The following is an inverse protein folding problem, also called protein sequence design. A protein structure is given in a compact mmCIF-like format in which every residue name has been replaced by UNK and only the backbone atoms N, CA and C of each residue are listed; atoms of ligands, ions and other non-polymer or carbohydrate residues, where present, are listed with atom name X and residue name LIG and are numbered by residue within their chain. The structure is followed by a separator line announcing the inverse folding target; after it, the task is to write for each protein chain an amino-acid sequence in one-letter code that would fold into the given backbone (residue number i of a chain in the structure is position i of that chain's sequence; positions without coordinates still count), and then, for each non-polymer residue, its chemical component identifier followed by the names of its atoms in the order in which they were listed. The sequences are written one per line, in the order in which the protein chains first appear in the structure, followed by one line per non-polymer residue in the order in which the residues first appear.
data_IF_170146705896
#
_entry.id   IF_170146705896
#
_cell.length_a   1.000
_cell.length_b   1.000
_cell.length_c   1.000
_cell.angle_alpha   90.00
_cell.angle_beta   90.00
_cell.angle_gamma   90.00
#
_symmetry.space_group_name_H-M   'P 1'
#
loop_
_entity.id
_entity.type
_entity.pdbx_description
1 polymer ?
#
# COMPACT_ATOMS: atom_id res chain seq x y z
N UNK A 1 10.67 15.12 -19.31
CA UNK A 1 12.03 14.34 -18.79
C UNK A 1 11.89 15.57 -17.32
N UNK A 2 11.88 15.12 -16.47
CA UNK A 2 11.86 15.35 -15.04
C UNK A 2 12.86 15.03 -13.97
N UNK A 3 13.50 15.82 -13.53
CA UNK A 3 14.24 15.46 -12.56
C UNK A 3 13.52 16.35 -11.32
N UNK A 4 14.04 15.27 -10.02
CA UNK A 4 13.80 15.53 -8.74
C UNK A 4 14.67 15.20 -7.85
N UNK A 5 14.69 16.02 -6.68
CA UNK A 5 15.00 15.66 -5.28
C UNK A 5 14.49 16.47 -4.02
N UNK A 6 14.24 15.27 -3.53
CA UNK A 6 13.47 15.78 -1.99
C UNK A 6 12.38 14.28 -1.38
N UNK A 7 11.57 14.99 -0.49
CA UNK A 7 11.22 13.93 0.39
C UNK A 7 9.78 13.31 -0.73
N UNK A 8 9.55 12.00 -1.32
CA UNK A 8 8.42 12.03 -2.24
C UNK A 8 8.34 10.26 -1.32
N UNK A 9 6.71 9.79 -2.17
CA UNK A 9 6.36 8.46 -1.62
C UNK A 9 6.63 7.39 -3.15
N UNK A 10 7.20 6.06 -1.97
CA UNK A 10 7.26 4.93 -3.41
C UNK A 10 6.31 4.60 -3.51
N UNK A 11 5.69 4.27 -4.73
CA UNK A 11 4.55 4.20 -5.27
C UNK A 11 4.89 2.93 -5.56
N UNK A 12 4.21 1.99 -4.84
CA UNK A 12 4.19 0.23 -5.16
C UNK A 12 2.63 0.05 -5.20
N UNK A 13 1.85 0.01 -4.48
CA UNK A 13 0.06 -0.72 -4.68
C UNK A 13 -0.41 0.68 -5.65
N UNK A 14 -1.50 0.32 -5.82
CA UNK A 14 -2.64 1.47 -6.37
C UNK A 14 -2.69 2.09 -5.07
N UNK A 15 -3.14 1.83 -4.20
CA UNK A 15 -4.01 2.53 -3.15
C UNK A 15 -2.80 3.93 -2.78
N UNK A 16 -1.35 3.45 -2.84
CA UNK A 16 -0.43 4.56 -2.66
C UNK A 16 -0.35 5.27 -3.95
N UNK A 17 -0.40 5.04 -4.84
CA UNK A 17 -0.23 5.65 -6.49
C UNK A 17 -1.20 6.92 -6.38
N UNK A 18 -2.04 6.83 -5.61
CA UNK A 18 -3.23 7.85 -5.06
C UNK A 18 -2.93 8.64 -4.18
N UNK A 19 -3.55 9.85 -3.81
CA UNK A 19 -3.33 10.45 -2.89
C UNK A 19 -4.39 10.07 -1.87
N UNK A 20 -3.85 10.37 -0.68
CA UNK A 20 -5.11 10.07 0.23
C UNK A 20 -6.16 10.58 0.35
N UNK A 21 -6.27 11.68 -0.06
CA UNK A 21 -7.82 13.02 -0.62
C UNK A 21 -8.55 12.05 -1.51
N UNK A 22 -8.02 11.12 -2.39
CA UNK A 22 -8.67 10.36 -3.22
C UNK A 22 -9.21 8.91 -2.95
N UNK A 23 -8.52 8.43 -1.83
CA UNK A 23 -8.22 6.99 -1.69
C UNK A 23 -9.93 6.49 -1.97
N UNK A 24 -10.78 5.27 -2.13
CA UNK A 24 -12.29 5.15 -2.06
C UNK A 24 -12.53 4.50 -1.03
N UNK A 25 -11.79 3.85 -0.29
CA UNK A 25 -11.57 2.75 0.64
C UNK A 25 -11.76 3.74 1.76
N UNK A 26 -12.09 3.88 3.42
CA UNK A 26 -11.95 4.65 4.27
C UNK A 26 -10.50 4.30 4.44
N UNK A 27 -9.38 3.18 4.70
CA UNK A 27 -8.57 3.07 4.68
C UNK A 27 -8.07 2.98 4.27
N UNK A 28 -6.64 2.57 3.48
CA UNK A 28 -5.58 1.98 2.42
C UNK A 28 -5.66 0.18 2.80
N UNK A 29 -5.72 -0.56 2.52
CA UNK A 29 -5.19 -2.44 2.50
C UNK A 29 -4.12 -2.32 3.49
N UNK A 30 -3.85 -3.61 4.71
CA UNK A 30 -2.63 -3.51 5.16
C UNK A 30 -1.53 -4.41 4.23
N UNK A 31 -1.96 -4.81 2.98
CA UNK A 31 -0.92 -5.40 1.83
C UNK A 31 -0.55 -4.44 1.32
N UNK A 32 -1.23 -2.87 0.58
CA UNK A 32 -0.73 -2.02 0.66
C UNK A 32 0.08 -1.18 1.49
N UNK A 33 -0.19 -1.42 2.35
CA UNK A 33 0.82 -0.37 3.63
C UNK A 33 2.44 -1.19 3.66
N UNK A 34 2.17 -2.47 3.61
CA UNK A 34 3.01 -3.71 4.03
C UNK A 34 4.27 -3.34 2.73
N UNK A 35 3.60 -2.88 1.82
CA UNK A 35 4.51 -2.50 0.38
C UNK A 35 5.08 -0.55 0.11
N UNK A 36 4.39 -0.35 1.14
CA UNK A 36 4.66 1.47 1.29
C UNK A 36 6.39 1.83 1.78
N UNK A 37 7.40 2.23 0.50
CA UNK A 37 8.94 2.76 1.32
C UNK A 37 8.67 3.85 2.49
N UNK A 38 8.52 3.64 3.76
CA UNK A 38 8.29 4.68 4.54
C UNK A 38 9.58 4.63 5.14
N UNK A 39 9.63 5.73 6.20
CA UNK A 39 10.64 5.93 7.03
C UNK A 39 10.83 5.35 8.47
N UNK A 40 11.66 5.42 9.27
CA UNK A 40 11.39 5.10 10.58
C UNK A 40 10.50 5.69 11.29
N UNK A 41 9.69 6.78 10.85
CA UNK A 41 9.15 7.85 11.42
C UNK A 41 7.83 7.72 10.97
N UNK A 42 7.90 6.71 10.00
CA UNK A 42 6.92 6.26 9.00
C UNK A 42 6.62 7.43 7.99
N UNK A 43 7.37 8.78 7.70
CA UNK A 43 7.33 9.40 6.76
C UNK A 43 7.66 8.88 5.29
N UNK A 44 7.42 9.96 4.80
CA UNK A 44 8.13 9.96 2.92
C UNK A 44 9.41 10.14 3.00
N UNK A 45 10.32 8.99 2.49
CA UNK A 45 11.89 9.05 2.36
C UNK A 45 11.99 10.20 1.48
N UNK A 46 13.45 10.54 1.81
CA UNK A 46 14.09 11.57 0.68
C UNK A 46 14.39 10.68 -0.43
N UNK A 47 14.42 10.97 -1.53
CA UNK A 47 14.99 10.52 -2.59
C UNK A 47 15.67 11.35 -4.15
N UNK A 48 16.36 10.77 -5.12
CA UNK A 48 16.82 11.74 -5.91
C UNK A 48 15.96 10.67 -6.91
N UNK A 49 15.22 11.19 -8.46
CA UNK A 49 14.79 10.62 -9.13
C UNK A 49 14.83 11.26 -10.34
N UNK A 50 14.39 10.50 -11.31
CA UNK A 50 14.57 10.84 -12.85
C UNK A 50 12.99 10.39 -13.16
N UNK A 51 12.26 11.12 -14.15
CA UNK A 51 11.23 10.82 -14.63
C UNK A 51 10.41 10.97 -16.03
N UNK A 52 10.42 10.51 -16.94
CA UNK A 52 9.84 10.49 -18.46
C UNK A 52 8.93 9.64 -18.88
N UNK A 53 8.46 10.32 -20.07
CA UNK A 53 7.16 9.52 -20.61
C UNK A 53 8.02 9.64 -22.48
N UNK A 54 6.79 8.50 -22.56
CA UNK A 54 7.56 7.93 -24.21
C UNK A 54 6.15 7.96 -24.63
N UNK A 55 5.74 8.80 -26.14
CA UNK A 55 4.00 7.87 -26.42
C UNK A 55 3.50 7.77 -24.81
N UNK A 56 2.51 6.62 -24.83
CA UNK A 56 1.60 5.99 -24.11
C UNK A 56 2.26 5.49 -22.47
N UNK A 57 3.65 5.61 -22.94
CA UNK A 57 4.61 5.01 -21.51
C UNK A 57 5.33 6.00 -20.79
N UNK A 58 5.26 5.92 -19.14
CA UNK A 58 5.92 6.88 -18.78
C UNK A 58 7.18 5.79 -17.47
N UNK A 59 8.73 5.98 -17.48
CA UNK A 59 9.20 5.59 -16.52
C UNK A 59 9.51 6.40 -15.29
N UNK A 60 9.68 6.02 -14.52
CA UNK A 60 10.26 6.49 -13.00
C UNK A 60 11.40 5.37 -12.26
N UNK A 61 12.47 6.30 -12.12
CA UNK A 61 13.40 5.53 -11.63
C UNK A 61 13.94 6.67 -10.10
N UNK A 62 14.24 5.92 -9.49
CA UNK A 62 14.48 6.71 -8.10
C UNK A 62 15.66 6.04 -7.54
N UNK A 63 16.65 6.55 -6.65
CA UNK A 63 17.20 6.11 -5.38
C UNK A 63 16.81 6.96 -4.47
N UNK A 64 16.11 6.12 -3.39
CA UNK A 64 16.06 6.49 -2.08
C UNK A 64 16.62 6.50 -0.71
N UNK A 65 16.40 7.25 0.29
CA UNK A 65 17.90 7.22 1.48
C UNK A 65 17.01 6.29 2.49
N UNK A 66 17.59 5.60 3.34
CA UNK A 66 17.28 5.12 4.88
C UNK A 66 17.04 6.51 5.62
N UNK A 67 17.88 7.41 5.75
CA UNK A 67 18.38 8.05 6.53
C UNK A 67 17.11 9.79 6.48
N UNK A 68 16.99 9.47 7.99
CA UNK A 68 15.94 10.22 7.96
C UNK A 68 16.20 11.72 8.88
N UNK A 69 17.19 12.21 9.47
CA UNK A 69 17.60 13.33 10.32
C UNK A 69 18.04 14.48 9.58
N UNK A 70 18.48 13.95 7.90
CA UNK A 70 18.78 15.08 7.30
C UNK A 70 17.28 15.44 6.06
N UNK A 71 17.33 16.79 6.37
CA UNK A 71 16.38 17.12 5.33
C UNK A 71 16.80 17.25 3.97
N UNK A 72 18.18 18.29 3.92
CA UNK A 72 19.07 18.13 2.47
C UNK A 72 20.31 17.09 2.67
N UNK A 73 20.39 16.13 2.21
CA UNK A 73 22.19 15.24 2.40
C UNK A 73 21.77 14.68 3.31
N UNK A 74 20.91 13.56 3.61
CA UNK A 74 21.13 12.11 4.16
C UNK A 74 21.45 11.01 3.24
N UNK A 75 22.56 10.23 3.27
CA UNK A 75 22.56 8.93 2.09
C UNK A 75 23.30 8.19 2.90
N UNK A 76 23.72 8.18 4.03
CA UNK A 76 24.87 7.40 4.82
C UNK A 76 24.11 6.12 5.19
N UNK A 77 22.55 6.09 5.53
CA UNK A 77 22.10 4.97 5.66
C UNK A 77 21.71 4.03 4.30
N UNK A 78 20.90 2.73 4.66
CA UNK A 78 20.39 2.10 3.61
C UNK A 78 19.45 2.71 1.92
N UNK A 79 19.93 1.86 0.65
CA UNK A 79 19.38 2.84 -0.13
C UNK A 79 18.79 1.79 -1.07
N UNK A 80 17.13 2.52 -1.55
CA UNK A 80 16.34 2.06 -2.36
C UNK A 80 16.43 2.27 -3.46
N UNK A 81 16.97 1.08 -4.45
CA UNK A 81 16.23 1.53 -6.04
C UNK A 81 15.62 0.94 -6.48
N UNK A 82 14.64 2.03 -6.79
CA UNK A 82 13.29 1.71 -7.56
C UNK A 82 12.89 2.11 -8.78
N UNK A 83 12.33 1.05 -9.35
CA UNK A 83 12.10 1.21 -10.94
C UNK A 83 10.70 1.11 -11.17
N UNK A 84 9.75 1.90 -12.00
CA UNK A 84 8.66 1.53 -12.38
C UNK A 84 8.28 2.22 -13.96
N UNK A 85 7.24 1.56 -14.45
CA UNK A 85 6.78 1.61 -15.79
C UNK A 85 5.36 1.79 -15.80
N UNK A 86 4.58 2.85 -16.56
CA UNK A 86 3.10 2.83 -16.27
C UNK A 86 3.27 2.61 -18.14
N UNK A 87 1.97 2.01 -18.24
CA UNK A 87 1.82 1.67 -19.85
C UNK A 87 -0.06 2.33 -19.67
N UNK A 88 -0.38 3.11 -20.21
CA UNK A 88 -1.76 3.55 -20.62
C UNK A 88 -1.70 3.77 -22.10
N UNK A 89 -3.31 2.76 -22.25
CA UNK A 89 -3.55 2.42 -23.51
C UNK A 89 -5.13 2.54 -24.05
N UNK A 90 -5.56 3.35 -22.99
CA UNK A 90 -7.12 3.69 -23.11
C UNK A 90 -7.47 4.10 -24.21
N UNK A 91 -6.78 5.16 -25.09
CA UNK A 91 -6.89 5.61 -26.67
C UNK A 91 -6.57 4.68 -27.62
N UNK A 92 -5.66 3.53 -27.15
CA UNK A 92 -5.56 2.31 -28.11
C UNK A 92 -6.64 1.17 -28.14
N UNK A 93 -7.30 1.78 -27.04
CA UNK A 93 -8.36 0.37 -26.25
C UNK A 93 -9.97 0.68 -26.44
N UNK A 94 -10.69 -0.22 -26.36
CA UNK A 94 -12.79 -0.38 -26.52
C UNK A 94 -12.63 0.38 -25.12
N UNK A 95 -11.91 0.04 -23.79
CA UNK A 95 -12.47 0.53 -22.88
C UNK A 95 -11.81 2.10 -22.20
N UNK A 96 -12.70 3.00 -21.64
CA UNK A 96 -12.26 4.58 -21.45
C UNK A 96 -11.20 4.60 -20.07
N UNK A 97 -10.72 2.94 -19.93
CA UNK A 97 -9.61 3.26 -18.97
C UNK A 97 -8.57 2.16 -19.05
N UNK A 98 -7.62 2.13 -19.20
CA UNK A 98 -6.50 1.03 -19.41
C UNK A 98 -5.39 1.16 -19.03
N UNK A 99 -4.87 0.86 -17.95
CA UNK A 99 -3.72 0.99 -17.53
C UNK A 99 -3.01 -0.17 -16.43
N UNK A 100 -1.53 -0.14 -17.30
CA UNK A 100 -0.46 -0.99 -16.32
C UNK A 100 0.70 -0.58 -15.97
N UNK A 101 0.48 -0.65 -14.25
CA UNK A 101 1.58 -0.20 -13.68
C UNK A 101 2.42 -1.07 -13.32
N UNK A 102 4.07 -1.38 -13.38
CA UNK A 102 4.55 -2.46 -13.32
C UNK A 102 5.91 -1.62 -12.02
N UNK A 103 6.17 -2.11 -10.85
CA UNK A 103 6.92 -1.46 -10.02
C UNK A 103 8.12 -2.26 -9.12
N UNK A 104 9.31 -2.37 -8.91
CA UNK A 104 9.99 -2.47 -8.28
C UNK A 104 11.00 -1.63 -7.51
N UNK A 105 11.79 -2.48 -6.70
CA UNK A 105 12.43 -1.92 -5.63
C UNK A 105 13.61 -3.68 -5.08
N UNK A 106 15.27 -3.02 -4.59
CA UNK A 106 15.81 -3.45 -3.84
C UNK A 106 16.21 -2.35 -3.36
N UNK A 107 16.98 -3.07 -1.77
CA UNK A 107 17.39 -2.38 -0.79
C UNK A 107 18.54 -3.01 -0.61
N UNK A 108 19.44 -1.78 -0.42
CA UNK A 108 20.71 -2.13 0.10
C UNK A 108 21.57 -1.49 1.26
N UNK A 109 21.10 -2.34 2.11
CA UNK A 109 22.17 -1.18 3.67
C UNK A 109 22.09 -2.59 4.62
N UNK A 110 23.56 -1.93 5.57
CA UNK A 110 24.31 -2.73 6.54
C UNK A 110 23.47 -2.57 7.97
N UNK A 111 23.78 -3.62 8.81
CA UNK A 111 23.41 -3.59 9.93
C UNK A 111 23.88 -2.10 10.78
N UNK A 112 22.51 -1.79 11.75
CA UNK A 112 22.94 -0.43 12.66
C UNK A 112 22.65 1.09 11.78
N UNK A 113 22.09 0.85 10.22
CA UNK A 113 21.90 1.89 9.53
C UNK A 113 20.35 1.67 9.35
N UNK A 114 19.59 2.73 9.05
CA UNK A 114 17.91 3.04 9.24
C UNK A 114 17.51 2.53 7.77
N UNK A 115 16.81 1.30 8.15
CA UNK A 115 15.61 0.71 6.96
C UNK A 115 14.58 1.18 6.23
N UNK A 116 14.15 1.43 5.17
CA UNK A 116 12.84 1.90 4.71
C UNK A 116 12.22 0.63 4.71
N UNK A 117 11.01 1.21 4.50
CA UNK A 117 9.97 -0.46 4.43
C UNK A 117 9.74 -1.40 5.73
N UNK A 118 9.99 -0.83 6.68
CA UNK A 118 10.18 -2.26 7.66
C UNK A 118 11.14 -2.83 7.81
N UNK A 119 12.68 -2.69 6.73
CA UNK A 119 13.45 -3.65 6.51
C UNK A 119 13.28 -4.35 5.78
N UNK A 120 12.54 -4.61 4.34
CA UNK A 120 12.28 -5.48 3.33
C UNK A 120 13.18 -5.20 2.77
N UNK A 121 13.95 -6.45 1.60
CA UNK A 121 15.34 -6.72 0.40
C UNK A 121 14.82 -6.01 -0.46
N UNK A 122 13.50 -6.65 -1.12
CA UNK A 122 12.89 -5.88 -1.99
C UNK A 122 11.34 -6.29 -2.17
N UNK A 123 10.59 -5.41 -3.14
CA UNK A 123 9.45 -5.87 -3.54
C UNK A 123 9.25 -5.71 -4.72
N UNK A 124 8.29 -6.72 -5.67
CA UNK A 124 7.45 -5.94 -7.07
C UNK A 124 6.38 -6.23 -6.94
N UNK A 125 5.44 -5.14 -7.57
CA UNK A 125 4.61 -4.62 -7.80
C UNK A 125 3.73 -4.61 -9.14
N UNK A 126 2.50 -5.46 -9.55
CA UNK A 126 1.57 -5.17 -10.71
C UNK A 126 0.31 -4.32 -10.42
N UNK A 127 -0.19 -3.31 -11.03
CA UNK A 127 -1.04 -2.40 -10.42
C UNK A 127 -1.87 -2.30 -12.07
N UNK A 128 -2.89 -2.84 -11.90
CA UNK A 128 -4.15 -2.52 -13.24
C UNK A 128 -5.32 -1.86 -12.87
N UNK A 129 -5.44 -0.55 -13.83
CA UNK A 129 -6.69 -0.11 -13.13
C UNK A 129 -7.58 -0.35 -15.11
N UNK A 130 -8.81 -1.06 -15.12
CA UNK A 130 -9.62 -0.71 -15.97
C UNK A 130 -11.10 -0.22 -15.93
N UNK A 131 -11.51 0.77 -16.39
CA UNK A 131 -12.63 1.45 -16.31
C UNK A 131 -13.45 1.24 -18.01
N UNK A 132 -15.02 0.91 -17.61
CA UNK A 132 -15.77 1.25 -19.02
C UNK A 132 -17.41 1.39 -18.55
N UNK A 133 -17.55 2.72 -18.82
CA UNK A 133 -18.52 3.27 -18.14
C UNK A 133 -18.78 3.92 -16.92
N UNK A 134 -19.70 3.01 -16.35
CA UNK A 134 -19.94 3.26 -15.05
C UNK A 134 -19.00 2.43 -13.88
N UNK A 135 -18.19 1.19 -14.63
CA UNK A 135 -17.50 0.32 -14.02
C UNK A 135 -16.17 0.59 -13.53
N UNK A 136 -15.55 0.14 -12.64
CA UNK A 136 -14.22 0.77 -12.71
C UNK A 136 -13.66 -0.25 -11.87
N UNK A 137 -12.49 -1.18 -12.02
CA UNK A 137 -11.71 -2.24 -11.47
C UNK A 137 -10.36 -1.52 -11.12
N UNK A 138 -10.23 -1.65 -9.96
CA UNK A 138 -8.18 -1.31 -9.56
C UNK A 138 -8.16 -2.92 -9.39
N UNK A 139 -6.47 -3.04 -9.56
CA UNK A 139 -6.29 -4.26 -8.73
C UNK A 139 -4.38 -3.75 -8.50
N UNK A 140 -3.93 -4.23 -7.54
CA UNK A 140 -2.60 -4.97 -6.98
C UNK A 140 -2.25 -6.68 -6.82
N UNK A 141 -1.23 -6.65 -7.99
CA UNK A 141 -0.46 -7.97 -7.43
C UNK A 141 0.81 -7.62 -6.89
N UNK A 142 1.12 -8.32 -5.77
CA UNK A 142 2.66 -7.98 -5.85
C UNK A 142 3.21 -9.42 -4.59
N UNK A 143 4.83 -9.40 -4.40
CA UNK A 143 5.22 -10.45 -3.84
C UNK A 143 6.83 -9.35 -3.50
N UNK A 144 7.50 -10.08 -2.43
CA UNK A 144 9.07 -9.33 -2.34
C UNK A 144 9.38 -10.52 -0.73
N UNK A 145 10.39 -10.07 -0.29
CA UNK A 145 11.09 -10.43 0.83
C UNK A 145 11.26 -9.56 1.88
N UNK A 146 11.08 -10.06 2.71
CA UNK A 146 10.79 -8.88 4.45
C UNK A 146 12.27 -8.52 4.84
N UNK A 147 13.17 -9.19 4.65
CA UNK A 147 14.51 -9.05 4.26
C UNK A 147 14.95 -9.61 6.41
N UNK A 148 15.92 -9.80 6.71
CA UNK A 148 16.40 -10.23 8.00
C UNK A 148 17.03 -8.82 8.88
N UNK A 149 16.97 -7.40 8.40
CA UNK A 149 17.08 -6.31 9.72
C UNK A 149 15.66 -5.60 9.50
N UNK A 150 15.49 -4.84 10.78
CA UNK A 150 14.20 -4.07 10.97
C UNK A 150 14.60 -2.70 10.48
N UNK A 151 13.97 -1.82 10.71
CA UNK A 151 13.90 -0.53 10.15
C UNK A 151 14.85 0.30 11.32
N UNK A 152 15.46 -0.24 12.19
CA UNK A 152 16.44 0.24 12.40
C UNK A 152 18.12 -0.64 12.53
N UNK A 153 17.82 -1.05 11.80
CA UNK A 153 18.95 -2.30 11.03
C UNK A 153 19.60 -3.11 12.50
N UNK A 154 18.48 -3.25 13.07
CA UNK A 154 18.70 -4.33 14.38
C UNK A 154 18.30 -5.62 13.56
N UNK A 155 18.25 -7.27 13.84
CA UNK A 155 18.16 -8.75 13.86
C UNK A 155 16.81 -8.22 13.97
N UNK A 156 15.88 -8.54 12.68
CA UNK A 156 14.96 -8.88 12.92
C UNK A 156 14.27 -9.91 13.40
N UNK A 157 12.76 -10.30 14.20
CA UNK A 157 12.44 -11.57 14.22
C UNK A 157 12.05 -12.59 13.22
N UNK A 158 12.84 -13.38 13.89
CA UNK A 158 12.87 -14.84 12.61
C UNK A 158 11.34 -15.00 11.81
N UNK A 159 10.39 -14.96 12.70
CA UNK A 159 9.14 -15.20 12.02
C UNK A 159 8.60 -13.80 11.16
N UNK A 160 9.32 -12.80 11.44
CA UNK A 160 8.78 -12.02 10.32
C UNK A 160 9.44 -11.63 8.96
N UNK A 161 11.13 -12.49 8.46
CA UNK A 161 11.34 -12.58 7.45
C UNK A 161 10.72 -13.26 6.40
N UNK A 162 11.54 -13.63 5.09
CA UNK A 162 10.99 -14.50 5.01
C UNK A 162 9.86 -13.88 3.37
N UNK A 163 9.96 -14.36 2.35
CA UNK A 163 9.05 -14.55 1.59
C UNK A 163 7.51 -13.99 1.34
N UNK A 164 7.16 -13.09 0.87
CA UNK A 164 5.52 -12.71 1.10
C UNK A 164 5.00 -12.54 -0.21
N UNK A 165 3.63 -12.82 -0.40
CA UNK A 165 2.64 -12.10 -1.63
C UNK A 165 1.35 -11.87 -1.07
N UNK A 166 0.37 -11.12 -2.12
CA UNK A 166 -0.70 -10.53 -2.05
C UNK A 166 -1.59 -10.07 -2.84
N UNK A 167 -2.45 -9.64 -2.92
CA UNK A 167 -3.70 -9.70 -4.02
C UNK A 167 -4.58 -9.01 -3.32
N UNK A 168 -4.87 -7.49 -3.97
CA UNK A 168 -6.24 -6.95 -3.93
C UNK A 168 -7.12 -6.11 -4.94
N UNK A 169 -8.07 -6.85 -4.74
CA UNK A 169 -9.02 -6.49 -5.95
C UNK A 169 -10.18 -5.04 -5.32
N UNK A 170 -10.18 -4.27 -6.23
CA UNK A 170 -11.06 -3.49 -6.02
C UNK A 170 -12.36 -2.81 -6.93
N UNK A 171 -13.24 -3.68 -7.02
CA UNK A 171 -14.37 -3.52 -8.04
C UNK A 171 -15.28 -2.22 -7.71
N UNK A 172 -15.46 -1.70 -8.55
CA UNK A 172 -16.11 0.09 -8.24
C UNK A 172 -17.23 0.36 -9.25
N UNK A 173 -18.20 1.06 -9.08
CA UNK A 173 -19.25 1.15 -9.83
C UNK A 173 -19.63 2.67 -9.57
N UNK A 174 -19.99 3.52 -10.19
CA UNK A 174 -21.00 4.57 -10.28
C UNK A 174 -22.33 4.40 -10.13
N UNK A 175 -23.48 4.68 -8.97
CA UNK A 175 -25.11 4.05 -8.51
C UNK A 175 -25.37 5.54 -9.19
N UNK A 176 -24.75 6.48 -9.02
CA UNK A 176 -24.93 7.92 -9.74
C UNK A 176 -23.82 8.45 -10.22
N UNK A 177 -23.73 8.68 -11.68
CA UNK A 177 -22.02 9.06 -11.82
C UNK A 177 -21.54 10.79 -11.34
N UNK A 178 -20.26 11.06 -10.93
CA UNK A 178 -20.17 11.66 -9.91
C UNK A 178 -20.82 12.41 -8.26
N UNK A 179 -21.34 11.30 -8.23
CA UNK A 179 -22.21 11.76 -6.77
C UNK A 179 -22.32 10.62 -5.84
N UNK A 180 -22.50 9.33 -6.27
CA UNK A 180 -22.34 8.41 -5.47
C UNK A 180 -22.08 6.37 -6.40
N UNK A 181 -20.77 6.60 -5.69
CA UNK A 181 -19.75 5.26 -5.80
C UNK A 181 -19.87 4.19 -4.78
N UNK A 182 -20.00 2.90 -5.36
CA UNK A 182 -20.41 1.84 -4.97
C UNK A 182 -19.01 1.50 -4.73
N UNK A 183 -18.12 0.80 -3.75
CA UNK A 183 -16.86 0.62 -3.22
C UNK A 183 -16.70 -1.02 -2.94
N UNK A 184 -16.22 -1.93 -3.55
CA UNK A 184 -16.17 -3.25 -2.87
C UNK A 184 -13.93 -3.24 -2.89
N UNK A 185 -13.46 -3.97 -1.99
CA UNK A 185 -12.43 -4.48 -1.88
C UNK A 185 -12.33 -5.85 -1.38
N UNK A 186 -11.39 -6.78 -2.32
CA UNK A 186 -10.82 -8.22 -1.33
C UNK A 186 -9.78 -7.99 -1.33
N UNK A 187 -9.18 -8.57 -0.40
CA UNK A 187 -7.57 -8.75 -0.02
C UNK A 187 -7.30 -10.06 0.62
N UNK A 188 -6.15 -10.64 -0.29
CA UNK A 188 -5.31 -11.81 0.15
C UNK A 188 -3.79 -11.79 -0.10
N UNK A 189 -3.72 -11.90 1.30
CA UNK A 189 -1.78 -12.07 1.72
C UNK A 189 -1.64 -12.75 2.36
N UNK A 190 -0.28 -13.61 1.96
CA UNK A 190 0.72 -14.56 3.01
C UNK A 190 2.07 -14.49 2.95
N UNK A 191 2.66 -15.14 3.86
CA UNK A 191 3.97 -15.02 4.29
C UNK A 191 4.26 -16.43 4.37
N UNK A 192 5.75 -16.81 4.03
CA UNK A 192 6.36 -18.12 4.82
C UNK A 192 6.46 -18.37 6.21
N UNK A 193 6.47 -17.12 6.92
CA UNK A 193 6.71 -17.23 8.43
C UNK A 193 5.52 -16.59 9.20
N UNK A 194 5.47 -17.15 10.45
CA UNK A 194 4.40 -17.17 11.27
C UNK A 194 3.87 -15.61 11.58
N UNK A 195 4.47 -14.64 11.24
CA UNK A 195 4.61 -13.32 11.43
C UNK A 195 4.60 -12.32 10.53
N UNK A 196 5.34 -12.74 9.45
CA UNK A 196 5.50 -12.27 8.25
C UNK A 196 4.08 -10.63 7.57
N UNK A 197 3.43 -10.98 7.85
CA UNK A 197 2.34 -10.14 7.58
C UNK A 197 2.07 -9.28 8.66
N UNK A 198 0.77 -7.52 8.70
CA UNK A 198 0.48 -7.66 9.47
C UNK A 198 -0.86 -6.39 9.43
N UNK A 199 -1.83 -6.48 10.14
CA UNK A 199 -3.31 -5.54 9.65
C UNK A 199 -2.56 -4.44 9.82
N UNK A 200 -3.89 -3.73 9.36
CA UNK A 200 -3.71 -1.83 10.01
C UNK A 200 -3.91 -1.86 11.50
N UNK A 201 -3.44 -0.94 11.64
CA UNK A 201 -2.57 -0.89 13.31
C UNK A 201 -4.05 -0.04 14.00
N UNK A 202 -5.05 0.73 13.32
CA UNK A 202 -5.86 1.67 13.61
C UNK A 202 -7.27 0.59 14.43
N UNK A 203 -7.45 -0.28 14.20
CA UNK A 203 -8.65 -0.81 15.00
C UNK A 203 -8.47 -2.21 15.13
N UNK A 204 -8.29 -3.02 14.68
CA UNK A 204 -7.72 -4.53 15.41
C UNK A 204 -6.77 -4.46 16.76
N UNK A 205 -5.43 -3.86 16.49
CA UNK A 205 -4.89 -3.37 18.12
C UNK A 205 -6.56 -2.82 18.96
N UNK A 206 -7.10 -1.62 18.65
CA UNK A 206 -7.92 -1.19 19.71
C UNK A 206 -8.88 -2.26 20.12
N UNK A 207 -9.50 -3.11 19.58
CA UNK A 207 -10.35 -4.38 19.95
C UNK A 207 -9.47 -5.17 21.36
N UNK A 208 -8.28 -5.32 20.86
CA UNK A 208 -7.26 -6.60 22.02
C UNK A 208 -6.97 -5.67 23.06
N UNK A 209 -7.07 -4.23 23.15
CA UNK A 209 -7.09 -3.04 23.89
C UNK A 209 -8.36 -3.13 25.02
N UNK A 210 -9.46 -3.60 23.88
CA UNK A 210 -10.60 -3.73 24.99
C UNK A 210 -11.41 -4.98 25.53
N UNK A 211 -10.77 -6.08 25.20
CA UNK A 211 -10.52 -7.77 25.04
C UNK A 211 -9.69 -7.60 25.31
N UNK A 212 -9.42 -8.82 26.29
CA UNK A 212 -8.29 -9.31 26.63
C UNK A 212 -7.87 -10.71 26.41
N UNK A 213 -9.12 -11.11 25.75
CA UNK A 213 -9.49 -12.42 25.40
C UNK A 213 -8.67 -12.79 23.75
N UNK A 214 -8.47 -11.55 23.27
CA UNK A 214 -7.92 -11.64 21.66
C UNK A 214 -6.78 -11.68 22.26
N UNK A 215 -5.95 -12.79 21.24
CA UNK A 215 -4.19 -12.96 21.08
C UNK A 215 -4.33 -12.07 19.80
N UNK A 216 -4.04 -10.94 19.33
CA UNK A 216 -3.42 -10.46 18.27
C UNK A 216 -2.09 -10.46 17.89
N UNK A 217 -1.30 -10.67 18.66
CA UNK A 217 0.59 -11.04 18.47
C UNK A 217 0.37 -9.71 17.71
N UNK A 218 0.18 -8.74 18.57
CA UNK A 218 0.43 -7.29 17.59
C UNK A 218 -0.19 -7.01 16.32
N UNK A 219 -1.04 -7.71 16.27
CA UNK A 219 -1.77 -7.86 14.37
C UNK A 219 -1.11 -8.23 13.64
N UNK A 220 -0.24 -9.22 14.13
CA UNK A 220 0.75 -10.09 13.24
C UNK A 220 0.15 -11.59 12.46
N UNK A 221 0.02 -12.08 11.69
CA UNK A 221 0.02 -13.28 11.07
C UNK A 221 0.92 -14.04 10.07
N UNK A 222 0.53 -15.08 9.20
CA UNK A 222 1.10 -15.73 7.56
C UNK A 222 0.26 -15.71 6.83
N UNK A 223 -1.07 -15.72 6.68
CA UNK A 223 -2.14 -15.68 5.82
C UNK A 223 -3.38 -14.48 6.55
N UNK A 224 -3.86 -13.05 5.71
CA UNK A 224 -4.63 -12.29 6.06
C UNK A 224 -5.68 -12.47 4.79
N UNK A 225 -7.08 -12.14 5.19
CA UNK A 225 -8.04 -12.21 4.43
C UNK A 225 -8.56 -11.05 4.79
N UNK A 226 -9.46 -10.11 3.84
CA UNK A 226 -10.34 -9.29 4.09
C UNK A 226 -11.28 -8.44 3.09
N UNK A 227 -12.62 -8.32 3.10
CA UNK A 227 -13.51 -8.21 2.53
C UNK A 227 -13.94 -6.80 3.15
N UNK A 228 -14.24 -5.58 2.12
CA UNK A 228 -14.55 -4.25 2.03
C UNK A 228 -15.94 -4.05 0.97
N UNK A 229 -16.99 -3.48 1.92
CA UNK A 229 -17.97 -2.48 0.87
C UNK A 229 -18.27 -1.27 1.73
N UNK A 230 -18.05 -0.69 0.29
CA UNK A 230 -18.86 1.25 1.32
C UNK A 230 -19.11 1.62 -0.22
N UNK A 231 -20.03 2.54 0.39
CA UNK A 231 -20.53 4.11 -0.41
C UNK A 231 -19.70 5.47 -0.03
N UNK A 232 -19.22 5.85 -1.54
CA UNK A 232 -18.95 7.12 -1.18
C UNK A 232 -19.50 7.97 -2.06
N UNK A 233 -20.30 9.43 -0.94
CA UNK A 233 -21.01 10.06 -1.53
C UNK A 233 -20.12 11.54 -1.78
N UNK A 234 -20.27 11.95 -3.31
CA UNK A 234 -19.51 13.29 -3.35
C UNK A 234 -20.47 14.15 -3.76
N UNK A 235 -20.41 15.40 -2.62
CA UNK A 235 -20.99 16.86 -2.42
C UNK A 235 -20.65 17.66 -3.28
N UNK A 236 -19.02 17.72 -3.81
CA UNK A 236 -18.41 18.41 -4.59
C UNK A 236 -17.11 17.72 -5.23
N UNK A 237 -17.39 16.31 -5.77
CA UNK A 237 -16.38 16.03 -6.52
C UNK A 237 -15.20 15.63 -5.21
N UNK A 238 -14.20 14.86 -5.37
CA UNK A 238 -13.02 15.16 -4.48
C UNK A 238 -12.71 15.95 -3.39
N UNK A 239 -13.36 17.29 -3.69
CA UNK A 239 -12.61 17.97 -2.66
C UNK A 239 -13.78 18.14 -1.14
N UNK A 240 -15.09 17.64 -1.47
CA UNK A 240 -16.16 17.28 -0.12
C UNK A 240 -17.07 15.97 -0.73
N UNK A 241 -16.38 14.86 0.31
CA UNK A 241 -17.16 14.06 0.37
C UNK A 241 -17.47 12.71 1.58
N UNK A 242 -17.90 12.41 1.64
CA UNK A 242 -18.52 11.48 2.52
C UNK A 242 -18.50 9.76 2.27
N UNK A 243 -17.16 9.01 2.99
CA UNK A 243 -17.32 7.86 3.06
C UNK A 243 -17.36 7.23 3.73
N UNK A 244 -18.60 6.22 3.84
CA UNK A 244 -18.66 5.28 4.54
C UNK A 244 -18.57 3.63 3.95
N UNK A 245 -18.30 2.64 5.00
CA UNK A 245 -17.69 1.06 4.98
C UNK A 245 -17.92 0.51 5.89
N UNK A 246 -17.72 -0.86 5.88
CA UNK A 246 -17.61 -1.75 6.87
C UNK A 246 -17.05 -3.09 5.89
N UNK A 247 -16.19 -3.46 7.17
CA UNK A 247 -14.62 -4.34 6.98
C UNK A 247 -14.71 -5.79 7.35
N UNK A 248 -14.76 -6.80 7.16
CA UNK A 248 -14.18 -7.67 8.01
C UNK A 248 -12.81 -8.33 7.58
N UNK A 249 -12.29 -8.60 8.44
CA UNK A 249 -10.70 -9.16 8.69
C UNK A 249 -10.66 -10.61 9.26
N UNK A 250 -9.98 -11.72 8.16
CA UNK A 250 -9.22 -12.63 9.26
C UNK A 250 -7.94 -13.02 9.28
N UNK A 251 -7.67 -12.56 10.03
CA UNK A 251 -5.82 -12.79 10.24
C UNK A 251 -5.67 -14.69 11.01
N UNK A 252 -5.06 -15.17 10.49
CA UNK A 252 -4.02 -16.64 10.81
C UNK A 252 -2.75 -16.39 11.04
N UNK A 253 -1.82 -17.22 11.74
CA UNK A 253 -0.61 -17.54 12.16
C UNK A 253 -0.75 -19.08 12.22
N UNK A 254 0.11 -19.98 11.58
CA UNK A 254 0.44 -21.04 11.11
C UNK A 254 -0.86 -22.12 11.89
N UNK A 255 -1.94 -21.33 10.80
CA UNK A 255 -3.38 -22.14 10.19
C UNK A 255 -4.98 -21.94 11.51
N UNK A 256 -3.47 -21.46 12.68
CA UNK A 256 -4.42 -20.92 13.99
C UNK A 256 -5.11 -19.21 14.09
N UNK A 257 -6.18 -18.88 13.97
CA UNK A 257 -7.05 -17.90 13.75
C UNK A 257 -6.48 -16.79 15.00
N UNK A 258 -6.02 -15.87 14.96
CA UNK A 258 -5.33 -14.77 15.59
C UNK A 258 -6.32 -13.22 15.67
N UNK A 259 -7.30 -13.57 14.58
CA UNK A 259 -8.08 -12.29 14.34
C UNK A 259 -9.31 -12.11 13.42
N UNK A 260 -10.55 -12.77 14.09
CA UNK A 260 -11.56 -12.49 12.90
C UNK A 260 -12.19 -11.11 13.46
N UNK A 261 -12.80 -10.19 12.76
CA UNK A 261 -13.80 -9.50 13.47
C UNK A 261 -14.45 -8.03 12.33
N UNK A 262 -15.34 -7.76 12.36
CA UNK A 262 -15.96 -6.50 11.73
C UNK A 262 -16.02 -5.20 12.13
N UNK A 263 -15.59 -4.25 11.44
CA UNK A 263 -14.89 -2.93 11.76
C UNK A 263 -16.02 -2.22 10.64
N UNK A 264 -16.79 -1.29 11.69
CA UNK A 264 -17.17 0.00 10.48
C UNK A 264 -17.07 1.03 10.62
N UNK A 265 -17.07 2.07 9.55
CA UNK A 265 -16.66 3.60 9.95
C UNK A 265 -17.22 4.59 9.01
N UNK A 266 -17.41 5.66 9.20
CA UNK A 266 -17.23 6.79 8.04
C UNK A 266 -16.37 7.86 8.52
N UNK A 267 -16.02 8.48 7.52
CA UNK A 267 -15.34 9.84 7.39
C UNK A 267 -16.27 10.74 6.52
N UNK A 268 -16.04 12.26 6.97
CA UNK A 268 -15.94 12.89 6.07
C UNK A 268 -14.78 13.72 5.78
N UNK A 269 -15.00 14.09 4.57
CA UNK A 269 -13.63 14.80 3.80
C UNK A 269 -13.41 16.06 3.20
N UNK A 270 -13.16 16.86 3.55
CA UNK A 270 -12.72 18.21 3.01
C UNK A 270 -11.53 18.54 2.77
N UNK A 271 -10.81 18.83 1.22
CA UNK A 271 -9.52 19.76 1.31
C UNK A 271 -10.20 20.91 0.24
N UNK A 272 -8.71 21.75 0.49
CA UNK A 272 -9.00 23.20 -0.13
C UNK A 272 -8.01 23.51 -0.94
#
# INVERSE_FOLDING_TARGET
MELGYGRRTGRMADEWQRSSTVINCLERSSFANKLWLYDKEKGNPLAAWVKWSAGSHTFDAAVFSGTYDDYLGGWEDSKIFYLSWLGNYSDSSSLDLLEYWISYYNQQGDADEDHLAGGMDWSMALVNRLGQGDWLLHSTLATGNSGVLDKNGGSKDVRRQGEFWGIVLMPMRWLQKDRLKLVGRLLYQESDQAHGIKLNSRYAPLAQARDSTLELDGGRGDQHHAFYLGLNYYLCGERMKVISGIQYDDLKSEGSTQYEGWSLGTSFRIWF
#
